data_IF_831148198784
#
_entry.id   IF_831148198784
#
_cell.length_a   1.000
_cell.length_b   1.000
_cell.length_c   1.000
_cell.angle_alpha   90.00
_cell.angle_beta   90.00
_cell.angle_gamma   90.00
#
_symmetry.space_group_name_H-M   'P 1'
#
loop_
_entity.id
_entity.type
_entity.pdbx_description
1 polymer ?
#
# COMPACT_ATOMS: atom_id res chain seq x y z
N UNK A 1 -2.55 -37.32 -19.58
CA UNK A 1 -4.22 -37.19 -19.89
C UNK A 1 -3.90 -35.18 -19.44
N UNK A 2 -3.97 -34.40 -20.45
CA UNK A 2 -4.22 -33.10 -19.93
C UNK A 2 -5.25 -32.57 -20.52
N UNK A 3 -6.22 -32.23 -19.63
CA UNK A 3 -7.09 -31.90 -19.40
C UNK A 3 -7.54 -30.56 -20.11
N UNK A 4 -6.98 -29.92 -21.51
CA UNK A 4 -7.56 -28.81 -22.57
C UNK A 4 -8.97 -28.29 -22.10
N UNK A 5 -8.84 -27.32 -20.62
CA UNK A 5 -9.77 -26.18 -20.90
C UNK A 5 -10.05 -25.26 -21.64
N UNK A 6 -10.81 -26.06 -22.88
CA UNK A 6 -11.04 -25.01 -23.79
C UNK A 6 -11.72 -23.61 -23.05
N UNK A 7 -10.95 -22.69 -22.58
CA UNK A 7 -11.56 -21.03 -22.22
C UNK A 7 -12.19 -20.62 -23.32
N UNK A 8 -13.69 -20.24 -23.39
CA UNK A 8 -14.44 -19.69 -24.22
C UNK A 8 -13.48 -17.86 -23.93
N UNK A 9 -12.91 -17.90 -25.19
CA UNK A 9 -12.22 -16.07 -25.29
C UNK A 9 -13.33 -15.36 -26.04
N UNK A 10 -13.18 -14.28 -25.06
CA UNK A 10 -14.43 -13.52 -25.43
C UNK A 10 -13.50 -12.25 -26.49
N UNK A 11 -14.40 -11.68 -27.70
CA UNK A 11 -13.87 -11.40 -28.70
C UNK A 11 -13.23 -9.85 -28.42
N UNK A 12 -13.99 -8.59 -27.03
CA UNK A 12 -13.86 -8.27 -26.79
C UNK A 12 -13.86 -8.00 -24.95
N UNK A 13 -12.66 -8.09 -24.57
CA UNK A 13 -12.61 -8.67 -22.83
C UNK A 13 -12.73 -7.17 -22.31
N UNK A 14 -13.71 -7.61 -21.10
CA UNK A 14 -12.93 -5.95 -20.17
C UNK A 14 -12.13 -6.09 -19.75
N UNK A 15 -11.59 -4.72 -19.56
CA UNK A 15 -9.84 -5.04 -18.71
C UNK A 15 -9.97 -5.21 -17.11
N UNK A 16 -8.91 -5.82 -16.89
CA UNK A 16 -9.10 -5.89 -15.42
C UNK A 16 -9.09 -4.51 -14.06
N UNK A 17 -8.69 -3.60 -14.58
CA UNK A 17 -8.62 -2.45 -14.29
C UNK A 17 -10.39 -1.97 -14.24
N UNK A 18 -10.42 -2.04 -15.55
CA UNK A 18 -12.14 -1.16 -15.57
C UNK A 18 -13.11 -2.90 -14.65
N UNK A 19 -12.82 -3.80 -14.57
CA UNK A 19 -13.71 -4.49 -13.49
C UNK A 19 -13.29 -4.56 -12.16
N UNK A 20 -12.21 -3.79 -11.77
CA UNK A 20 -11.67 -3.26 -10.10
C UNK A 20 -12.36 -2.20 -10.38
N UNK A 21 -12.55 -1.22 -10.94
CA UNK A 21 -13.17 0.42 -10.88
C UNK A 21 -14.78 -0.32 -10.44
N UNK A 22 -15.26 -0.99 -11.21
CA UNK A 22 -16.94 -1.94 -11.28
C UNK A 22 -17.08 -2.47 -9.99
N UNK A 23 -15.98 -3.49 -9.75
CA UNK A 23 -16.38 -3.84 -8.29
C UNK A 23 -16.25 -2.86 -6.66
N UNK A 24 -15.57 -1.71 -7.08
CA UNK A 24 -15.00 -0.79 -6.21
C UNK A 24 -16.42 0.37 -5.94
N UNK A 25 -17.12 0.12 -7.21
CA UNK A 25 -18.18 1.25 -7.15
C UNK A 25 -17.22 2.55 -7.68
N UNK A 26 -16.55 2.71 -8.72
CA UNK A 26 -15.67 3.72 -8.74
C UNK A 26 -16.64 4.26 -10.85
N UNK A 27 -17.09 3.57 -11.29
CA UNK A 27 -17.72 3.90 -12.63
C UNK A 27 -18.89 4.67 -12.16
N UNK A 28 -18.80 5.79 -13.44
CA UNK A 28 -20.42 6.20 -13.70
C UNK A 28 -21.26 5.53 -13.79
N UNK A 29 -22.74 5.51 -13.83
CA UNK A 29 -23.70 4.62 -13.75
C UNK A 29 -23.70 4.25 -15.39
N UNK A 30 -23.38 5.12 -16.25
CA UNK A 30 -23.51 4.38 -17.87
C UNK A 30 -22.31 3.49 -18.03
N UNK A 31 -21.63 3.08 -17.73
CA UNK A 31 -20.21 2.31 -17.69
C UNK A 31 -20.64 0.88 -17.07
N UNK A 32 -21.21 1.34 -15.78
CA UNK A 32 -21.95 0.10 -14.65
C UNK A 32 -22.75 -0.77 -15.72
N UNK A 33 -23.86 -0.31 -16.05
CA UNK A 33 -24.54 -0.95 -16.98
C UNK A 33 -23.78 -1.67 -18.17
N UNK A 34 -23.46 -0.97 -18.77
CA UNK A 34 -22.18 -1.57 -19.84
C UNK A 34 -21.92 -2.81 -19.60
N UNK A 35 -21.10 -3.03 -18.21
CA UNK A 35 -20.05 -3.73 -17.67
C UNK A 35 -21.19 -5.15 -17.17
N UNK A 36 -22.41 -4.74 -16.42
CA UNK A 36 -22.99 -5.97 -16.33
C UNK A 36 -24.16 -6.64 -17.53
N UNK A 37 -24.52 -5.45 -18.41
CA UNK A 37 -25.18 -6.49 -19.24
C UNK A 37 -23.77 -7.17 -20.18
N UNK A 38 -22.54 -7.21 -20.68
CA UNK A 38 -21.59 -7.79 -21.21
C UNK A 38 -21.36 -8.85 -20.15
N UNK A 39 -21.46 -8.80 -18.39
CA UNK A 39 -21.12 -10.26 -18.15
C UNK A 39 -22.17 -10.86 -17.96
N UNK A 40 -23.52 -10.36 -18.19
CA UNK A 40 -24.55 -11.13 -18.19
C UNK A 40 -24.36 -12.41 -19.67
N UNK A 41 -23.80 -12.21 -19.99
CA UNK A 41 -23.19 -12.98 -21.58
C UNK A 41 -22.34 -13.74 -21.70
N UNK A 42 -21.13 -12.99 -21.18
CA UNK A 42 -19.58 -13.16 -21.15
C UNK A 42 -19.15 -14.55 -20.37
N UNK A 43 -19.48 -15.27 -20.22
CA UNK A 43 -18.35 -16.52 -18.78
C UNK A 43 -16.91 -15.56 -18.66
N UNK A 44 -16.48 -15.57 -19.99
CA UNK A 44 -14.94 -15.50 -19.30
C UNK A 44 -14.85 -13.98 -18.79
N UNK A 45 -15.44 -12.99 -18.91
CA UNK A 45 -15.42 -11.98 -18.11
C UNK A 45 -16.40 -12.15 -17.09
N UNK A 46 -16.72 -12.75 -16.36
CA UNK A 46 -17.48 -13.29 -15.71
C UNK A 46 -16.38 -13.84 -14.57
N UNK A 47 -15.53 -15.02 -15.16
CA UNK A 47 -14.61 -15.28 -14.67
C UNK A 47 -13.22 -14.63 -14.31
N UNK A 48 -13.26 -13.65 -14.93
CA UNK A 48 -12.16 -12.35 -14.85
C UNK A 48 -12.36 -11.67 -13.66
N UNK A 49 -14.02 -11.20 -13.64
CA UNK A 49 -14.37 -10.65 -12.55
C UNK A 49 -13.81 -11.35 -10.99
N UNK A 50 -14.67 -12.51 -10.82
CA UNK A 50 -14.20 -13.21 -9.78
C UNK A 50 -12.63 -13.41 -9.15
N UNK A 51 -11.28 -13.41 -10.33
CA UNK A 51 -10.33 -13.42 -10.09
C UNK A 51 -9.70 -11.86 -9.49
N UNK A 52 -10.74 -11.10 -9.69
CA UNK A 52 -10.23 -9.55 -9.37
C UNK A 52 -10.83 -9.53 -8.13
N UNK A 53 -12.23 -10.03 -7.94
CA UNK A 53 -12.58 -10.14 -6.03
C UNK A 53 -11.84 -10.38 -5.57
N UNK A 54 -11.57 -12.25 -5.79
CA UNK A 54 -10.35 -12.79 -4.82
C UNK A 54 -8.80 -12.01 -4.12
N UNK A 55 -8.64 -11.72 -5.51
CA UNK A 55 -7.04 -10.70 -5.34
C UNK A 55 -7.40 -9.59 -4.58
N UNK A 56 -8.31 -8.98 -4.77
CA UNK A 56 -8.82 -7.68 -3.74
C UNK A 56 -9.29 -8.10 -2.64
N UNK A 57 -9.67 -9.10 -2.30
CA UNK A 57 -10.00 -9.53 -0.75
C UNK A 57 -8.73 -10.37 0.09
N UNK A 58 -8.11 -10.48 -0.92
CA UNK A 58 -6.88 -11.52 -0.50
C UNK A 58 -5.79 -10.23 0.17
N UNK A 59 -6.15 -9.44 -1.03
CA UNK A 59 -4.98 -8.39 -0.54
C UNK A 59 -5.44 -7.23 0.84
N UNK A 60 -6.94 -7.28 1.16
CA UNK A 60 -7.62 -6.61 2.11
C UNK A 60 -7.14 -7.38 3.36
N UNK A 61 -7.20 -8.80 3.43
CA UNK A 61 -7.04 -9.51 4.63
C UNK A 61 -5.14 -9.50 4.75
N UNK A 62 -4.49 -9.39 4.18
CA UNK A 62 -3.07 -8.63 3.85
C UNK A 62 -2.70 -7.83 4.85
N UNK A 63 -3.31 -7.09 4.49
CA UNK A 63 -3.16 -5.60 5.37
C UNK A 63 -4.19 -5.50 6.34
N UNK A 64 -5.04 -6.13 6.65
CA UNK A 64 -5.52 -6.14 8.03
C UNK A 64 -4.96 -6.77 9.10
N UNK A 65 -4.59 -8.00 8.37
CA UNK A 65 -3.78 -8.58 9.12
C UNK A 65 -2.03 -7.54 9.89
N UNK A 66 -2.00 -6.48 8.97
CA UNK A 66 -0.62 -5.98 9.25
C UNK A 66 0.57 -6.65 8.58
N UNK A 67 0.64 -7.27 7.51
CA UNK A 67 1.71 -8.01 6.90
C UNK A 67 2.09 -7.67 5.85
N UNK A 68 1.70 -6.64 5.37
CA UNK A 68 1.70 -5.64 3.98
C UNK A 68 2.58 -4.37 4.12
N UNK A 69 3.33 -3.73 3.70
CA UNK A 69 3.93 -2.45 3.35
C UNK A 69 2.92 -2.20 2.14
N UNK A 70 2.22 -0.73 2.85
CA UNK A 70 1.35 0.18 1.43
C UNK A 70 1.20 1.63 2.03
N UNK A 71 0.75 2.04 1.00
CA UNK A 71 0.41 3.52 1.05
C UNK A 71 -1.05 3.49 1.13
N UNK A 72 -1.45 4.42 2.41
CA UNK A 72 -2.89 4.02 2.40
C UNK A 72 -3.42 5.66 2.99
N UNK A 73 -4.84 6.24 2.82
CA UNK A 73 -5.18 6.87 3.33
C UNK A 73 -5.58 7.31 4.54
N UNK A 74 -5.89 8.36 4.74
CA UNK A 74 -6.30 9.21 6.27
C UNK A 74 -7.47 8.12 6.77
N UNK A 75 -8.47 8.26 5.79
CA UNK A 75 -9.65 7.64 5.77
C UNK A 75 -9.80 6.27 6.23
N UNK A 76 -8.43 5.16 5.75
CA UNK A 76 -7.88 4.03 5.51
C UNK A 76 -7.73 4.02 7.26
N UNK A 77 -7.00 4.83 7.84
CA UNK A 77 -6.57 4.67 8.85
C UNK A 77 -7.22 4.86 10.02
N UNK A 78 -8.36 5.87 9.86
CA UNK A 78 -9.14 6.12 10.43
C UNK A 78 -10.58 4.85 10.56
N UNK A 79 -11.04 4.39 9.59
CA UNK A 79 -11.70 3.19 9.48
C UNK A 79 -10.87 1.81 10.21
N UNK A 80 -9.78 2.08 10.52
CA UNK A 80 -9.25 0.55 10.97
C UNK A 80 -9.37 1.15 12.60
N UNK A 81 -9.52 2.37 13.27
CA UNK A 81 -9.37 2.63 14.31
C UNK A 81 -10.85 2.15 14.69
N UNK A 82 -11.93 2.67 13.93
CA UNK A 82 -13.01 2.51 14.22
C UNK A 82 -13.44 1.37 14.25
N UNK A 83 -12.75 0.54 13.72
CA UNK A 83 -13.11 -0.74 14.18
C UNK A 83 -12.33 -1.97 15.14
N UNK A 84 -11.80 -1.00 15.90
CA UNK A 84 -11.09 -1.59 16.94
C UNK A 84 -9.61 -1.97 17.06
N UNK A 85 -9.06 -1.83 15.64
CA UNK A 85 -7.60 -2.03 15.74
C UNK A 85 -6.58 -0.71 16.37
N UNK A 86 -5.87 -1.68 17.13
CA UNK A 86 -4.41 -0.49 17.81
C UNK A 86 -3.67 -0.43 16.76
N UNK A 87 -3.94 0.89 16.72
CA UNK A 87 -2.68 1.46 15.44
C UNK A 87 -1.67 2.70 15.96
N UNK A 88 0.00 1.83 15.88
CA UNK A 88 0.80 3.01 16.13
C UNK A 88 1.25 3.51 15.01
N UNK A 89 1.41 4.91 15.64
CA UNK A 89 1.70 5.85 14.49
C UNK A 89 3.26 6.77 14.64
N UNK A 90 3.93 6.61 13.85
CA UNK A 90 5.05 7.32 13.56
C UNK A 90 4.57 9.21 12.95
N UNK A 91 4.68 10.27 13.04
CA UNK A 91 4.69 11.40 12.62
C UNK A 91 6.06 12.20 12.59
N UNK A 92 7.08 11.83 12.24
CA UNK A 92 8.41 12.57 12.29
C UNK A 92 8.15 13.44 11.30
N UNK A 93 8.90 14.76 11.82
CA UNK A 93 8.85 16.24 10.60
C UNK A 93 9.72 15.95 9.66
N UNK A 94 9.82 17.00 8.51
CA UNK A 94 10.86 16.70 7.56
C UNK A 94 12.16 16.51 8.22
N UNK A 95 12.91 15.16 7.94
CA UNK A 95 14.45 16.02 8.67
C UNK A 95 14.47 14.76 10.19
N UNK A 96 13.58 14.73 10.46
CA UNK A 96 13.90 15.02 11.78
C UNK A 96 14.23 12.91 12.27
N UNK A 97 14.43 12.88 13.17
CA UNK A 97 14.52 11.37 13.53
C UNK A 97 14.40 10.96 15.34
N UNK A 98 13.46 9.84 14.98
CA UNK A 98 12.47 9.68 16.03
C UNK A 98 13.41 7.87 16.75
N UNK A 99 12.49 8.30 17.87
CA UNK A 99 12.63 6.32 18.58
C UNK A 99 11.25 6.23 18.36
N UNK A 100 11.39 4.63 17.77
CA UNK A 100 10.21 3.70 17.81
C UNK A 100 10.12 2.87 18.20
N UNK A 101 9.33 1.87 18.71
CA UNK A 101 8.74 0.62 19.70
C UNK A 101 7.66 -0.03 18.93
N UNK A 102 7.41 -1.20 18.68
CA UNK A 102 5.83 -2.47 18.89
C UNK A 102 5.66 -2.64 19.77
N UNK A 103 4.47 -2.57 20.45
CA UNK A 103 3.87 -3.46 21.42
C UNK A 103 3.30 -4.49 20.81
N UNK A 104 3.37 -5.67 21.70
CA UNK A 104 2.81 -6.99 21.18
C UNK A 104 1.33 -6.85 20.97
N UNK A 105 0.77 -5.92 21.57
CA UNK A 105 -0.80 -5.62 21.10
C UNK A 105 -0.99 -4.65 19.96
N UNK A 106 -0.01 -4.00 19.35
CA UNK A 106 -0.02 -3.29 19.16
C UNK A 106 -0.61 -3.99 17.09
N UNK A 107 -1.73 -3.77 16.55
CA UNK A 107 -2.33 -4.27 15.15
C UNK A 107 -1.72 -3.95 14.11
N UNK A 108 -1.43 -2.65 13.81
CA UNK A 108 -1.13 -1.82 13.06
C UNK A 108 -0.09 -0.89 12.90
N UNK A 109 1.46 -0.63 12.18
CA UNK A 109 2.03 0.15 12.63
C UNK A 109 1.80 1.15 11.37
N UNK A 110 2.22 3.00 11.26
CA UNK A 110 2.10 3.72 10.39
C UNK A 110 2.84 4.69 10.02
N UNK A 111 3.50 4.78 9.42
CA UNK A 111 3.98 5.69 9.46
C UNK A 111 3.66 7.15 8.54
N UNK A 112 3.58 8.41 9.22
CA UNK A 112 2.70 9.76 8.68
C UNK A 112 4.10 10.65 8.10
N UNK A 113 4.76 10.99 7.15
CA UNK A 113 5.68 11.33 6.54
C UNK A 113 5.03 12.72 6.01
N UNK A 114 5.73 13.80 6.56
CA UNK A 114 5.07 15.30 6.03
C UNK A 114 5.86 15.44 5.17
N UNK A 115 5.36 16.46 3.89
CA UNK A 115 6.02 16.68 2.65
C UNK A 115 5.22 17.55 1.94
N UNK A 116 5.60 18.34 1.02
CA UNK A 116 4.71 19.41 0.13
C UNK A 116 4.76 18.18 -1.29
N UNK A 117 3.35 18.35 -1.42
CA UNK A 117 3.40 17.43 -2.76
C UNK A 117 2.87 18.09 -3.45
N UNK A 118 2.54 19.44 -3.53
CA UNK A 118 1.53 20.23 -4.30
C UNK A 118 2.29 20.03 -5.75
N UNK A 119 3.51 20.08 -5.89
CA UNK A 119 4.04 20.25 -7.60
C UNK A 119 4.28 18.92 -7.85
N UNK A 120 4.34 18.01 -6.91
CA UNK A 120 4.60 16.49 -7.59
C UNK A 120 3.71 15.62 -8.36
N UNK A 121 4.55 15.05 -9.86
CA UNK A 121 3.94 14.16 -10.56
C UNK A 121 3.84 12.84 -10.58
N UNK A 122 5.21 12.75 -9.84
CA UNK A 122 5.58 11.39 -9.34
C UNK A 122 6.31 11.24 -8.31
N UNK A 123 6.09 10.02 -7.19
CA UNK A 123 6.78 10.15 -6.08
C UNK A 123 7.08 8.81 -5.82
N UNK A 124 7.93 8.46 -5.69
CA UNK A 124 8.54 7.35 -5.03
C UNK A 124 8.90 7.22 -3.58
N UNK A 125 8.98 6.02 -2.74
CA UNK A 125 9.50 5.90 -1.41
C UNK A 125 10.35 4.85 -1.37
N UNK A 126 11.49 5.45 -0.43
CA UNK A 126 12.93 4.59 -0.61
C UNK A 126 13.29 4.25 0.73
N UNK A 127 13.24 2.77 1.30
CA UNK A 127 13.25 2.65 2.92
C UNK A 127 15.36 2.16 2.34
N UNK A 128 15.51 3.28 3.06
CA UNK A 128 17.39 3.07 3.10
C UNK A 128 17.57 2.40 4.48
N UNK A 129 18.92 1.83 5.15
CA UNK A 129 19.71 1.13 6.22
C UNK A 129 20.42 2.83 6.23
N UNK A 130 21.33 2.86 7.49
CA UNK A 130 21.83 4.15 8.02
C UNK A 130 22.85 4.45 6.87
N UNK A 131 23.75 3.42 6.12
CA UNK A 131 24.73 3.89 5.22
C UNK A 131 24.15 4.57 3.93
N UNK A 132 22.85 4.40 4.25
CA UNK A 132 22.15 5.02 2.86
C UNK A 132 22.04 3.89 1.31
N UNK A 133 22.37 2.68 2.13
CA UNK A 133 22.21 1.46 0.99
C UNK A 133 20.31 1.50 0.55
N UNK A 134 19.59 1.43 -0.18
CA UNK A 134 18.08 1.37 -0.68
C UNK A 134 18.33 0.09 -0.29
N UNK A 135 17.45 -0.06 0.21
CA UNK A 135 16.71 -2.12 0.63
C UNK A 135 15.61 -2.39 0.14
N UNK A 136 14.55 -0.78 -0.43
CA UNK A 136 13.16 -1.37 -0.33
C UNK A 136 13.14 0.04 -1.41
N UNK A 137 12.47 -0.03 -2.47
CA UNK A 137 11.54 1.03 -3.42
C UNK A 137 9.96 0.57 -3.13
N UNK A 138 9.43 1.83 -3.25
CA UNK A 138 8.05 1.57 -3.60
C UNK A 138 8.10 2.71 -4.85
N UNK A 139 7.95 1.99 -5.84
CA UNK A 139 7.42 3.48 -6.89
C UNK A 139 6.60 3.64 -7.21
N UNK A 140 6.60 5.07 -7.63
CA UNK A 140 4.91 5.82 -8.26
C UNK A 140 3.70 5.45 -7.20
N UNK A 141 4.18 5.98 -5.94
CA UNK A 141 3.29 5.90 -4.98
C UNK A 141 1.76 6.68 -5.38
N UNK A 142 1.03 6.06 -5.14
CA UNK A 142 -0.60 6.88 -4.97
C UNK A 142 -0.37 8.38 -4.02
N UNK A 143 0.02 9.51 -4.52
CA UNK A 143 -0.16 10.72 -3.96
C UNK A 143 -1.46 11.23 -3.57
N UNK A 144 -1.83 12.16 -2.64
CA UNK A 144 -2.58 13.46 -2.97
C UNK A 144 -2.12 15.00 -2.54
N UNK A 145 -2.21 15.44 -3.45
CA UNK A 145 -1.68 16.61 -3.53
C UNK A 145 -1.84 17.69 -2.18
N UNK A 146 -2.77 17.81 -2.04
CA UNK A 146 -3.57 18.24 -0.71
C UNK A 146 -3.51 18.15 0.94
N UNK A 147 -2.62 16.70 0.61
CA UNK A 147 -2.87 15.95 1.81
C UNK A 147 -1.84 16.48 2.88
N UNK A 148 -0.60 16.82 2.26
CA UNK A 148 0.35 17.31 2.57
C UNK A 148 1.48 16.32 3.29
N UNK A 149 1.28 14.88 3.46
CA UNK A 149 2.07 13.55 3.71
C UNK A 149 1.65 12.52 3.10
N UNK A 150 2.54 11.36 2.64
CA UNK A 150 2.38 10.27 2.66
C UNK A 150 2.28 9.32 3.45
N UNK A 151 1.03 8.53 4.04
CA UNK A 151 1.02 7.47 5.41
C UNK A 151 0.85 5.95 4.76
N UNK A 152 1.99 5.49 4.87
CA UNK A 152 2.71 4.67 4.73
C UNK A 152 2.71 3.49 5.85
N UNK A 153 1.70 2.31 5.60
CA UNK A 153 1.27 1.45 6.42
C UNK A 153 2.59 -0.09 6.57
N UNK A 154 3.06 0.03 7.68
CA UNK A 154 4.88 -0.75 7.97
C UNK A 154 3.74 -2.37 7.91
N UNK A 155 4.63 -3.29 7.57
CA UNK A 155 4.23 -4.69 8.08
C UNK A 155 5.10 -4.76 9.60
N UNK A 156 3.73 -4.81 10.52
CA UNK A 156 3.58 -4.61 12.19
C UNK A 156 4.51 -6.41 12.44
N UNK A 157 4.10 -7.13 11.46
CA UNK A 157 4.80 -8.66 12.02
C UNK A 157 6.32 -8.65 11.85
N UNK A 158 6.54 -7.83 10.40
CA UNK A 158 7.90 -7.28 10.45
C UNK A 158 8.53 -7.00 11.79
N UNK A 159 8.05 -6.03 11.78
CA UNK A 159 8.56 -4.83 12.18
C UNK A 159 8.70 -5.44 14.27
N UNK A 160 7.77 -6.50 14.66
CA UNK A 160 7.93 -7.27 15.94
C UNK A 160 9.04 -8.19 15.49
N UNK A 161 9.17 -8.88 14.73
CA UNK A 161 10.45 -9.43 14.57
C UNK A 161 11.67 -9.21 14.23
N UNK A 162 11.90 -7.79 13.85
CA UNK A 162 13.09 -6.84 14.06
C UNK A 162 13.90 -7.25 14.68
N UNK A 163 15.23 -6.94 14.42
CA UNK A 163 16.10 -6.31 15.77
C UNK A 163 16.34 -5.09 16.05
N UNK A 164 16.76 -4.65 16.97
CA UNK A 164 17.17 -3.33 17.37
C UNK A 164 17.76 -2.73 16.17
N UNK A 165 17.29 -1.57 15.49
CA UNK A 165 17.85 -0.71 14.15
C UNK A 165 17.94 0.85 13.58
N UNK A 166 18.07 0.98 13.07
CA UNK A 166 17.86 2.71 12.29
C UNK A 166 17.49 2.20 10.72
N UNK A 167 16.54 2.65 9.81
CA UNK A 167 16.04 2.79 9.22
C UNK A 167 15.93 4.31 8.92
N UNK A 168 15.99 4.40 6.92
CA UNK A 168 15.82 5.72 6.92
C UNK A 168 14.60 5.98 5.56
N UNK A 169 13.22 6.74 5.88
CA UNK A 169 12.32 6.78 4.60
C UNK A 169 13.17 8.03 3.83
N UNK A 170 12.82 7.69 2.30
CA UNK A 170 12.93 9.25 1.50
C UNK A 170 11.98 9.15 0.56
N UNK A 171 11.37 10.22 0.65
CA UNK A 171 10.26 10.33 -0.45
C UNK A 171 11.02 11.13 -1.44
N UNK A 172 10.66 10.67 -2.69
CA UNK A 172 11.28 11.49 -3.52
C UNK A 172 10.57 12.01 -5.05
N UNK A 173 10.58 12.64 -5.26
CA UNK A 173 9.83 13.44 -6.76
C UNK A 173 10.43 13.06 -7.78
N UNK A 174 10.29 12.41 -9.16
CA UNK A 174 10.84 11.79 -9.98
C UNK A 174 10.22 12.19 -11.48
N UNK A 175 10.77 13.14 -11.79
CA UNK A 175 10.97 13.50 -13.57
C UNK A 175 10.84 12.97 -14.21
N UNK A 176 10.09 13.16 -15.66
CA UNK A 176 9.97 12.65 -16.76
C UNK A 176 11.48 11.86 -17.35
N UNK A 177 12.51 12.44 -16.90
CA UNK A 177 13.87 12.41 -17.36
C UNK A 177 14.45 11.26 -16.59
N UNK A 178 13.72 10.90 -15.28
CA UNK A 178 14.27 10.05 -13.92
C UNK A 178 15.02 11.11 -12.98
N UNK A 179 14.94 11.62 -13.04
CA UNK A 179 15.88 12.30 -12.12
C UNK A 179 15.00 12.78 -10.69
N UNK A 180 16.13 12.45 -9.79
CA UNK A 180 15.68 12.44 -8.49
C UNK A 180 15.45 13.52 -7.76
N UNK A 181 14.07 14.26 -7.06
CA UNK A 181 14.04 15.33 -5.86
C UNK A 181 14.18 14.53 -4.55
N UNK A 182 14.73 14.96 -3.41
CA UNK A 182 14.13 14.68 -2.41
C UNK A 182 13.39 15.53 -1.62
N UNK A 183 12.28 14.91 -1.25
CA UNK A 183 11.14 16.09 -1.11
C UNK A 183 11.19 16.02 0.55
N UNK A 184 11.87 14.44 1.29
CA UNK A 184 11.63 14.30 2.68
C UNK A 184 12.61 13.46 3.05
N UNK A 185 13.19 13.34 4.07
CA UNK A 185 14.04 12.71 4.69
C UNK A 185 13.92 12.23 6.06
N UNK A 186 13.50 10.76 6.65
CA UNK A 186 12.77 10.79 7.88
C UNK A 186 13.51 9.47 8.94
N UNK A 187 14.24 9.86 9.98
CA UNK A 187 15.09 9.01 10.25
C UNK A 187 14.22 8.05 11.73
N UNK A 188 14.24 6.43 11.73
CA UNK A 188 13.41 5.63 12.44
C UNK A 188 14.14 4.78 13.56
N UNK A 189 14.79 5.16 14.65
CA UNK A 189 15.58 4.05 15.59
C UNK A 189 14.78 3.35 16.20
N UNK A 190 14.48 1.96 15.62
CA UNK A 190 13.41 0.78 15.79
C UNK A 190 14.18 0.42 17.39
N UNK A 191 13.67 0.52 18.30
CA UNK A 191 14.31 -0.88 19.64
C UNK A 191 13.26 -1.88 19.76
N UNK A 192 13.89 -2.88 19.56
CA UNK A 192 13.09 -3.55 20.26
C UNK A 192 12.52 -4.54 21.58
N UNK A 193 11.17 -4.27 21.41
CA UNK A 193 10.87 -4.35 23.00
C UNK A 193 9.98 -5.93 23.01
N UNK A 194 10.18 -6.54 21.84
CA UNK A 194 9.26 -8.17 21.90
C UNK A 194 10.60 -9.22 22.50
N UNK A 195 9.90 -9.84 23.56
CA UNK A 195 11.59 -10.91 23.33
C UNK A 195 11.55 -11.76 22.46
N UNK A 196 12.81 -11.77 22.02
CA UNK A 196 13.17 -12.87 20.28
C UNK A 196 12.74 -14.44 21.04
N UNK A 197 12.47 -15.08 19.78
CA UNK A 197 11.92 -16.72 19.99
C UNK A 197 13.32 -17.11 21.13
N UNK A 198 13.16 -18.31 22.13
CA UNK A 198 14.13 -18.36 23.03
C UNK A 198 15.77 -19.07 21.92
N UNK A 199 16.68 -19.09 22.17
CA UNK A 199 17.64 -19.39 21.00
C UNK A 199 17.79 -21.10 21.29
#
# INVERSE_FOLDING_TARGET
MTMDHGGVSCSNPVEAATLMDYWLALLPSTDEDAIEEHLMTCDACGNRLRQVISLSESLRTLARSGSLMVVVSDRFVKHAAETGLRIREYAPARGESIQCTVAADDDMLVARLAADLTTASRVDLSWCEPRGVEHQRMADIPIDAGAGSVICQQSITWAKASPTMTLTARLLEVNETGEEHLLGEYTFNHTRTIPGPPG
#
